data_IF_713566632312
#
_entry.id   IF_713566632312
#
_cell.length_a   1.000
_cell.length_b   1.000
_cell.length_c   1.000
_cell.angle_alpha   90.00
_cell.angle_beta   90.00
_cell.angle_gamma   90.00
#
_symmetry.space_group_name_H-M   'P 1'
#
loop_
_entity.id
_entity.type
_entity.pdbx_description
1 polymer ?
#
# COMPACT_ATOMS: atom_id res chain seq x y z
N UNK A 1 -29.52 58.98 -57.03
CA UNK A 1 -28.90 58.53 -58.30
C UNK A 1 -27.95 57.43 -57.81
N UNK A 2 -27.32 56.42 -58.87
CA UNK A 2 -26.29 55.55 -58.68
C UNK A 2 -25.13 55.98 -58.11
N UNK A 3 -24.19 55.17 -57.94
CA UNK A 3 -24.20 53.88 -58.31
C UNK A 3 -22.75 53.45 -58.31
N UNK A 4 -22.64 51.87 -57.27
CA UNK A 4 -21.85 51.11 -57.37
C UNK A 4 -20.20 51.19 -58.59
N UNK A 5 -19.30 50.67 -58.81
CA UNK A 5 -18.34 49.33 -58.42
C UNK A 5 -16.92 49.09 -57.71
N UNK A 6 -16.38 48.20 -57.36
CA UNK A 6 -15.50 47.72 -57.35
C UNK A 6 -14.44 47.44 -56.34
N UNK A 7 -13.90 46.79 -55.77
CA UNK A 7 -13.17 45.53 -55.48
C UNK A 7 -11.65 45.95 -55.13
N UNK A 8 -10.55 45.64 -54.81
CA UNK A 8 -10.37 44.19 -53.80
C UNK A 8 -9.73 44.05 -52.60
N UNK A 9 -9.18 42.96 -52.38
CA UNK A 9 -8.82 41.57 -51.89
C UNK A 9 -8.02 42.18 -50.69
N UNK A 10 -7.56 41.36 -49.66
CA UNK A 10 -8.16 40.50 -48.59
C UNK A 10 -6.73 40.38 -47.81
N UNK A 11 -7.41 40.05 -46.27
CA UNK A 11 -6.59 39.45 -45.39
C UNK A 11 -7.32 38.68 -44.38
N UNK A 12 -7.38 37.86 -43.80
CA UNK A 12 -8.51 36.75 -42.71
C UNK A 12 -7.83 37.37 -41.54
N UNK A 13 -8.81 37.53 -40.87
CA UNK A 13 -8.44 37.52 -39.18
C UNK A 13 -8.69 35.94 -38.63
N UNK A 14 -8.58 35.85 -36.80
CA UNK A 14 -8.03 34.26 -36.69
C UNK A 14 -9.22 33.32 -36.43
N UNK A 15 -9.11 31.81 -36.39
CA UNK A 15 -9.82 30.69 -36.19
C UNK A 15 -10.20 30.57 -34.44
N UNK A 16 -11.43 31.20 -33.92
CA UNK A 16 -12.17 30.34 -32.83
C UNK A 16 -13.09 30.11 -33.41
N UNK A 17 -14.00 29.25 -33.63
CA UNK A 17 -15.20 28.75 -34.24
C UNK A 17 -15.95 27.79 -33.01
N UNK A 18 -16.01 27.71 -32.59
CA UNK A 18 -17.42 26.89 -32.07
C UNK A 18 -18.20 26.39 -32.65
N UNK A 19 -18.35 25.19 -33.18
CA UNK A 19 -19.95 24.43 -33.79
C UNK A 19 -20.54 23.63 -33.06
N UNK A 20 -21.24 22.84 -32.80
CA UNK A 20 -22.15 22.25 -32.40
C UNK A 20 -23.02 21.50 -33.27
N UNK A 21 -22.61 20.27 -32.83
CA UNK A 21 -23.69 18.82 -34.35
C UNK A 21 -23.87 17.78 -33.34
N UNK A 22 -24.91 16.94 -33.82
CA UNK A 22 -24.88 15.70 -32.65
C UNK A 22 -24.48 14.58 -32.64
N UNK A 23 -24.49 13.30 -31.91
CA UNK A 23 -23.73 12.13 -31.86
C UNK A 23 -25.16 11.15 -31.86
N UNK A 24 -25.46 10.52 -33.13
CA UNK A 24 -26.33 9.73 -33.29
C UNK A 24 -26.16 7.92 -32.80
N UNK A 25 -27.14 7.63 -31.77
CA UNK A 25 -26.97 6.30 -31.56
C UNK A 25 -26.71 5.04 -32.11
N UNK A 26 -25.56 4.36 -31.35
CA UNK A 26 -25.35 3.09 -32.04
C UNK A 26 -25.42 2.19 -30.92
N UNK A 27 -26.41 1.51 -30.77
CA UNK A 27 -27.18 0.10 -29.93
C UNK A 27 -25.85 -1.07 -30.86
N UNK A 28 -25.05 -1.48 -29.76
CA UNK A 28 -24.52 -3.03 -30.09
C UNK A 28 -25.59 -4.06 -30.22
N UNK A 29 -26.03 -4.78 -30.99
CA UNK A 29 -26.98 -6.27 -30.89
C UNK A 29 -25.20 -6.83 -30.79
N UNK A 30 -25.66 -7.71 -30.05
CA UNK A 30 -25.46 -9.52 -29.53
C UNK A 30 -25.35 -9.66 -27.63
N UNK A 31 -26.69 -10.51 -27.93
CA UNK A 31 -26.87 -10.90 -26.42
C UNK A 31 -26.30 -11.91 -26.05
N UNK A 32 -25.80 -12.60 -24.83
CA UNK A 32 -26.14 -13.61 -23.81
C UNK A 32 -25.10 -14.48 -24.13
N UNK A 33 -24.12 -14.92 -23.29
CA UNK A 33 -24.63 -16.38 -22.07
C UNK A 33 -23.11 -16.10 -21.14
N UNK A 34 -23.40 -15.88 -19.95
CA UNK A 34 -23.13 -17.25 -18.95
C UNK A 34 -21.26 -16.68 -19.25
N UNK A 35 -20.24 -15.77 -18.84
CA UNK A 35 -19.73 -16.04 -18.45
C UNK A 35 -19.06 -15.63 -16.81
N UNK A 36 -19.87 -16.04 -15.49
CA UNK A 36 -19.27 -16.41 -14.09
C UNK A 36 -17.84 -16.90 -14.16
N UNK A 37 -16.79 -15.99 -14.58
CA UNK A 37 -15.68 -16.46 -14.04
C UNK A 37 -15.06 -14.85 -13.36
N UNK A 38 -15.51 -15.02 -12.47
CA UNK A 38 -15.12 -13.69 -11.25
C UNK A 38 -13.88 -13.17 -11.32
N UNK A 39 -13.43 -12.10 -11.49
CA UNK A 39 -12.57 -11.19 -10.94
C UNK A 39 -12.80 -10.06 -10.42
N UNK A 40 -13.21 -10.99 -9.42
CA UNK A 40 -13.72 -10.14 -7.94
C UNK A 40 -12.81 -9.81 -7.04
N UNK A 41 -11.53 -8.84 -6.98
CA UNK A 41 -11.32 -8.53 -6.32
C UNK A 41 -10.76 -9.53 -5.27
N UNK A 42 -8.88 -9.86 -5.29
CA UNK A 42 -8.68 -10.59 -4.32
C UNK A 42 -8.66 -9.57 -3.44
N UNK A 43 -9.11 -10.42 -2.18
CA UNK A 43 -9.30 -10.21 -0.75
C UNK A 43 -7.64 -9.91 0.02
N UNK A 44 -7.53 -8.67 0.25
CA UNK A 44 -6.10 -8.02 0.40
C UNK A 44 -5.92 -7.64 1.66
N UNK A 45 -4.75 -7.10 1.99
CA UNK A 45 -4.16 -6.31 3.63
C UNK A 45 -5.10 -5.09 3.69
N UNK A 46 -6.03 -4.88 4.23
CA UNK A 46 -6.71 -3.79 4.78
C UNK A 46 -5.56 -2.70 5.31
N UNK A 47 -4.85 -2.75 5.88
CA UNK A 47 -3.82 -2.03 6.62
C UNK A 47 -2.78 -2.84 7.65
N UNK A 48 -1.64 -1.48 7.29
CA UNK A 48 -0.16 -2.20 7.66
C UNK A 48 0.37 -1.34 8.80
N UNK A 49 0.78 -1.53 10.05
CA UNK A 49 1.12 -0.50 10.43
C UNK A 49 2.91 -0.73 11.08
N UNK A 50 3.73 -0.70 11.21
CA UNK A 50 4.74 -0.65 11.75
C UNK A 50 5.12 0.32 13.09
N UNK A 51 6.09 0.28 14.02
CA UNK A 51 5.85 1.08 15.00
C UNK A 51 7.49 0.38 15.74
N UNK A 52 8.02 1.38 16.16
CA UNK A 52 9.44 1.14 16.85
C UNK A 52 9.92 2.51 17.82
N UNK A 53 10.23 2.10 18.79
CA UNK A 53 10.74 3.42 20.07
C UNK A 53 12.16 3.87 19.32
N UNK A 54 12.77 4.47 19.16
CA UNK A 54 14.17 5.18 19.54
C UNK A 54 14.33 5.48 20.72
N UNK A 55 15.47 5.30 21.59
CA UNK A 55 16.30 5.94 22.75
C UNK A 55 16.86 7.05 22.26
N UNK A 56 17.10 7.92 23.15
CA UNK A 56 18.58 8.89 22.82
C UNK A 56 19.89 8.54 22.44
N UNK A 57 19.89 7.55 22.27
CA UNK A 57 20.98 6.78 21.73
C UNK A 57 21.12 6.40 20.36
N UNK A 58 19.65 6.18 20.10
CA UNK A 58 19.10 5.60 19.01
C UNK A 58 19.46 6.79 17.55
N UNK A 59 19.97 6.07 16.49
CA UNK A 59 19.94 7.63 15.00
C UNK A 59 18.94 7.10 14.94
N UNK A 60 17.63 8.08 14.97
CA UNK A 60 15.83 8.12 14.73
C UNK A 60 15.91 8.40 13.15
N UNK A 61 17.16 9.17 12.65
CA UNK A 61 16.57 9.37 10.97
C UNK A 61 17.05 7.87 10.55
N UNK A 62 17.93 7.23 10.49
CA UNK A 62 18.32 5.95 10.04
C UNK A 62 17.13 4.81 9.71
N UNK A 63 16.35 4.76 11.45
CA UNK A 63 14.77 4.34 11.73
C UNK A 63 13.91 4.40 11.10
N UNK A 64 13.40 5.70 10.61
CA UNK A 64 12.87 6.18 9.73
C UNK A 64 13.14 6.15 8.19
N UNK A 65 13.93 6.04 7.81
CA UNK A 65 14.45 5.48 6.49
C UNK A 65 14.24 4.25 6.48
N UNK A 66 14.33 3.15 7.52
CA UNK A 66 14.38 1.68 7.22
C UNK A 66 12.45 1.48 7.29
N UNK A 67 12.38 2.48 8.42
CA UNK A 67 10.36 2.21 8.32
C UNK A 67 10.04 2.77 6.81
N UNK A 68 10.39 3.97 6.07
CA UNK A 68 10.17 4.42 4.91
C UNK A 68 10.26 3.21 3.73
N UNK A 69 10.91 2.84 4.09
CA UNK A 69 11.79 1.65 2.84
C UNK A 69 10.62 0.55 3.25
N UNK A 70 10.28 0.38 3.96
CA UNK A 70 9.23 -0.73 3.97
C UNK A 70 8.01 -0.72 3.92
N UNK A 71 7.71 0.16 4.49
CA UNK A 71 6.52 1.12 3.61
C UNK A 71 6.00 1.41 2.56
N UNK A 72 7.01 1.90 1.89
CA UNK A 72 7.66 1.93 0.72
C UNK A 72 7.03 3.63 0.46
N UNK A 73 6.79 4.91 1.17
CA UNK A 73 6.09 6.15 1.51
C UNK A 73 6.78 6.39 2.31
N UNK A 74 7.05 7.28 2.06
CA UNK A 74 8.01 8.51 2.88
C UNK A 74 7.40 9.48 3.79
N UNK A 75 6.47 9.86 3.30
CA UNK A 75 5.31 10.52 3.58
C UNK A 75 4.26 9.82 4.28
N UNK A 76 4.23 8.37 4.53
CA UNK A 76 3.37 7.73 5.47
C UNK A 76 4.51 7.10 6.99
N UNK A 77 5.37 8.11 7.43
CA UNK A 77 6.38 8.35 8.19
C UNK A 77 6.34 9.15 9.49
N UNK A 78 5.38 8.86 10.57
CA UNK A 78 5.36 9.89 11.58
C UNK A 78 6.22 9.53 12.76
N UNK A 79 6.89 11.18 13.25
CA UNK A 79 7.87 10.98 14.42
C UNK A 79 7.21 11.99 15.55
N UNK A 80 6.89 11.02 16.73
CA UNK A 80 6.38 11.34 18.16
C UNK A 80 7.48 11.47 18.85
N UNK A 81 8.21 12.73 19.31
CA UNK A 81 8.53 12.87 20.08
C UNK A 81 8.54 13.04 21.89
N UNK A 82 8.44 12.42 22.60
CA UNK A 82 7.73 12.78 23.62
C UNK A 82 9.01 12.81 25.04
N UNK A 83 8.99 14.08 25.77
CA UNK A 83 9.51 13.94 26.83
C UNK A 83 9.20 13.41 27.95
N UNK A 84 9.43 12.16 28.24
CA UNK A 84 8.64 10.94 29.61
C UNK A 84 9.11 12.45 31.18
N UNK A 85 8.33 12.16 32.07
CA UNK A 85 7.88 13.39 33.11
C UNK A 85 9.39 13.42 33.84
N UNK A 86 10.51 12.27 33.81
CA UNK A 86 11.18 12.34 34.67
C UNK A 86 12.49 11.66 33.87
N UNK A 87 12.03 11.11 32.56
CA UNK A 87 13.30 10.04 32.07
C UNK A 87 13.84 10.63 30.63
N UNK A 88 14.65 9.67 30.05
CA UNK A 88 15.27 10.00 29.11
C UNK A 88 13.93 10.51 27.65
N UNK A 89 14.73 11.11 27.00
CA UNK A 89 13.94 11.59 25.76
C UNK A 89 13.80 10.27 24.64
N UNK A 90 12.56 9.97 24.41
CA UNK A 90 12.00 8.74 23.68
C UNK A 90 11.19 9.34 22.38
N UNK A 91 11.61 8.91 21.13
CA UNK A 91 10.81 9.16 20.25
C UNK A 91 10.11 7.59 19.16
N UNK A 92 8.84 7.97 19.12
CA UNK A 92 8.17 6.92 18.55
C UNK A 92 8.12 7.14 17.20
N UNK A 93 8.74 5.96 15.97
CA UNK A 93 8.41 6.23 15.29
C UNK A 93 7.49 5.06 14.39
N UNK A 94 6.36 5.47 13.59
CA UNK A 94 5.33 4.93 13.32
C UNK A 94 5.23 5.17 11.22
N UNK A 95 4.96 4.21 10.96
CA UNK A 95 4.90 3.98 9.52
C UNK A 95 3.75 3.38 9.06
N UNK A 96 2.56 4.02 8.27
CA UNK A 96 1.06 2.84 8.26
C UNK A 96 0.67 3.65 7.24
N UNK A 97 -0.55 2.54 6.37
CA UNK A 97 -1.06 2.92 4.96
C UNK A 97 -2.27 2.04 5.21
N UNK A 98 -3.58 2.25 4.81
CA UNK A 98 -4.70 1.63 4.53
C UNK A 98 -5.22 1.75 3.01
N UNK A 99 -4.13 2.04 1.98
CA UNK A 99 -4.23 1.73 0.58
C UNK A 99 -3.81 0.28 0.35
N UNK A 100 -4.84 -0.53 0.10
CA UNK A 100 -4.44 -2.35 0.21
C UNK A 100 -2.67 -2.30 -0.96
N UNK A 101 -2.67 -1.90 -2.53
CA UNK A 101 -1.67 -1.97 -3.12
C UNK A 101 -0.16 -1.72 -2.06
N UNK A 102 -0.24 -0.51 -1.44
CA UNK A 102 1.19 -0.16 -0.55
C UNK A 102 0.89 -1.28 1.07
N UNK A 103 0.07 -1.79 0.89
CA UNK A 103 -0.18 -2.49 2.55
C UNK A 103 0.58 -4.12 2.28
N UNK A 104 -0.09 -4.49 0.90
CA UNK A 104 0.54 -5.35 -0.03
C UNK A 104 1.69 -5.53 -0.29
N UNK A 105 2.51 -4.53 -0.80
CA UNK A 105 3.78 -4.69 -1.24
C UNK A 105 4.31 -4.55 0.07
N UNK A 106 4.62 -3.41 1.13
CA UNK A 106 4.68 -3.74 2.23
C UNK A 106 5.01 -4.44 3.22
N UNK A 107 3.88 -5.66 3.02
CA UNK A 107 3.83 -6.92 3.88
C UNK A 107 4.73 -7.71 2.95
N UNK A 108 5.05 -7.85 1.64
CA UNK A 108 5.77 -8.25 0.34
C UNK A 108 7.49 -8.20 1.01
N UNK A 109 7.44 -7.29 1.27
CA UNK A 109 8.61 -6.33 1.51
C UNK A 109 9.07 -7.70 2.91
N UNK A 110 8.74 -8.19 3.66
CA UNK A 110 8.90 -9.23 4.49
C UNK A 110 10.09 -10.24 4.02
N UNK A 111 9.92 -10.58 2.98
CA UNK A 111 10.22 -11.44 1.53
C UNK A 111 9.93 -13.21 2.45
N UNK A 112 10.29 -13.80 1.33
CA UNK A 112 9.60 -15.20 1.52
C UNK A 112 9.82 -16.09 2.90
N UNK A 113 11.17 -15.45 3.27
CA UNK A 113 11.24 -16.88 4.71
C UNK A 113 10.28 -16.33 5.81
N UNK A 114 10.40 -15.54 5.73
CA UNK A 114 9.21 -14.79 7.22
C UNK A 114 7.60 -14.95 6.82
N UNK A 115 7.40 -14.25 5.62
CA UNK A 115 6.18 -14.47 4.63
C UNK A 115 5.70 -16.21 5.24
N UNK A 116 6.57 -17.08 5.09
CA UNK A 116 6.28 -18.49 5.27
C UNK A 116 6.00 -19.00 6.71
N UNK A 117 7.13 -18.58 7.72
CA UNK A 117 7.08 -18.62 9.04
C UNK A 117 6.13 -18.02 9.34
N UNK A 118 5.40 -16.54 8.88
CA UNK A 118 4.10 -16.04 9.30
C UNK A 118 2.67 -17.22 9.04
N UNK A 119 3.02 -17.62 7.99
CA UNK A 119 1.52 -18.32 7.94
C UNK A 119 1.44 -19.75 8.48
N UNK A 120 3.09 -20.16 8.78
CA UNK A 120 2.70 -21.96 10.01
C UNK A 120 2.22 -21.20 11.14
N UNK A 121 3.06 -20.23 11.77
CA UNK A 121 2.40 -19.65 13.11
C UNK A 121 1.28 -18.51 13.39
N UNK A 122 0.37 -18.69 11.71
CA UNK A 122 -0.65 -17.91 11.95
C UNK A 122 -1.87 -17.44 12.76
N UNK A 123 -2.04 -18.88 13.29
CA UNK A 123 -3.27 -18.93 14.05
C UNK A 123 -3.12 -18.31 15.57
N UNK A 124 -1.54 -18.34 15.90
CA UNK A 124 -1.19 -18.20 17.21
C UNK A 124 -0.94 -16.16 17.13
N UNK A 125 -0.52 -15.99 16.09
CA UNK A 125 -0.21 -14.12 16.21
C UNK A 125 -1.55 -13.62 15.65
N UNK A 126 -2.60 -14.02 15.04
CA UNK A 126 -3.65 -13.25 14.64
C UNK A 126 -4.72 -13.63 15.68
N UNK A 127 -5.23 -12.25 16.29
CA UNK A 127 -6.62 -11.88 16.59
C UNK A 127 -7.55 -11.50 16.27
N UNK A 128 -8.65 -11.77 17.07
CA UNK A 128 -10.01 -11.92 17.03
C UNK A 128 -10.28 -10.18 16.27
N UNK A 129 -9.84 -9.62 16.40
CA UNK A 129 -10.05 -8.56 15.26
C UNK A 129 -9.29 -8.41 13.55
N UNK A 130 -8.68 -9.87 13.95
CA UNK A 130 -8.15 -10.19 12.46
C UNK A 130 -6.68 -9.57 12.05
N UNK A 131 -6.28 -8.97 12.91
CA UNK A 131 -4.58 -8.41 13.02
C UNK A 131 -3.27 -9.58 13.44
N UNK A 132 -2.68 -9.50 12.38
CA UNK A 132 -1.52 -10.26 12.77
C UNK A 132 -0.64 -9.47 12.92
N UNK A 133 0.39 -9.64 14.33
CA UNK A 133 0.94 -9.46 15.29
C UNK A 133 2.88 -10.34 15.46
N UNK A 134 3.80 -9.44 14.95
CA UNK A 134 4.64 -9.76 14.68
C UNK A 134 5.68 -8.63 15.09
N UNK A 135 7.42 -8.88 15.19
CA UNK A 135 8.21 -8.29 15.20
C UNK A 135 9.34 -9.01 14.60
N UNK A 136 10.14 -7.65 13.79
CA UNK A 136 11.18 -8.01 13.22
C UNK A 136 12.40 -6.89 13.89
N UNK A 137 13.59 -7.37 13.92
CA UNK A 137 15.01 -6.69 14.65
C UNK A 137 15.22 -5.88 13.87
N UNK A 138 14.82 -4.56 14.66
CA UNK A 138 15.40 -3.58 14.32
C UNK A 138 16.72 -3.67 13.28
N UNK A 139 17.99 -3.95 13.52
CA UNK A 139 19.26 -4.15 13.15
C UNK A 139 18.76 -4.53 11.76
N UNK A 140 18.54 -5.98 11.51
CA UNK A 140 18.35 -6.41 10.16
C UNK A 140 17.44 -5.69 9.35
N UNK A 141 16.51 -5.08 9.72
CA UNK A 141 15.42 -4.14 8.65
C UNK A 141 16.46 -2.93 8.52
N UNK A 142 17.19 -2.21 9.39
CA UNK A 142 18.07 -1.17 8.49
C UNK A 142 18.90 -1.31 8.29
N UNK A 143 19.46 -2.89 8.09
CA UNK A 143 20.39 -3.74 6.94
C UNK A 143 19.65 -3.61 5.86
N UNK A 144 18.17 -3.55 5.51
CA UNK A 144 17.22 -4.11 4.58
C UNK A 144 17.31 -5.45 4.51
N UNK A 145 17.59 -6.61 5.27
CA UNK A 145 16.80 -7.77 5.20
C UNK A 145 16.18 -8.10 6.81
N UNK A 146 14.52 -7.56 6.51
CA UNK A 146 13.92 -7.82 7.81
C UNK A 146 14.23 -9.56 8.51
N UNK A 147 14.09 -9.28 9.83
CA UNK A 147 14.03 -10.74 10.22
C UNK A 147 13.04 -11.00 11.40
N UNK A 148 12.18 -11.86 11.58
CA UNK A 148 11.47 -12.30 12.25
C UNK A 148 12.03 -12.58 13.92
N UNK A 149 11.95 -11.97 14.80
CA UNK A 149 12.08 -12.74 16.33
C UNK A 149 10.44 -12.29 17.51
N UNK A 150 11.13 -13.15 18.15
CA UNK A 150 10.14 -13.58 19.48
C UNK A 150 10.34 -12.98 20.41
N UNK A 151 11.63 -12.38 21.38
CA UNK A 151 12.22 -11.68 22.06
C UNK A 151 11.84 -10.52 21.96
N UNK A 152 11.39 -9.38 23.06
CA UNK A 152 11.50 -8.14 23.32
C UNK A 152 12.55 -7.41 23.50
N UNK A 153 13.91 -8.27 24.03
CA UNK A 153 15.21 -7.72 24.07
C UNK A 153 16.05 -7.64 23.44
N UNK A 154 16.59 -6.18 23.19
CA UNK A 154 17.10 -6.16 22.09
C UNK A 154 15.80 -4.73 21.14
N UNK A 155 16.70 -3.95 20.03
CA UNK A 155 15.60 -2.90 19.25
C UNK A 155 15.17 -3.67 18.36
N UNK A 156 13.43 -3.32 18.49
CA UNK A 156 12.23 -4.83 17.76
C UNK A 156 11.34 -3.12 17.10
N UNK A 157 11.22 -3.85 15.80
CA UNK A 157 9.62 -3.04 15.08
C UNK A 157 8.55 -4.06 14.97
N UNK A 158 7.84 -3.35 15.55
CA UNK A 158 6.34 -4.00 15.40
C UNK A 158 5.74 -3.72 14.61
N UNK A 159 5.20 -5.48 14.18
CA UNK A 159 4.16 -4.98 12.93
C UNK A 159 2.96 -5.94 12.96
N UNK A 160 1.75 -4.67 12.78
CA UNK A 160 0.63 -5.16 12.93
C UNK A 160 0.02 -5.23 11.22
N UNK A 161 -0.05 -6.59 10.68
CA UNK A 161 -1.44 -6.49 9.45
C UNK A 161 -2.98 -6.96 9.66
N UNK A 162 -3.44 -6.07 9.20
CA UNK A 162 -4.47 -6.57 9.14
C UNK A 162 -5.35 -6.71 7.83
N UNK A 163 -6.34 -8.03 7.89
CA UNK A 163 -6.82 -8.80 6.97
C UNK A 163 -8.30 -8.10 7.17
N UNK A 164 -8.56 -7.97 5.72
CA UNK A 164 -10.21 -8.02 5.31
C UNK A 164 -10.41 -9.21 5.08
N UNK A 165 -11.51 -9.54 5.51
CA UNK A 165 -12.42 -11.14 4.74
C UNK A 165 -14.09 -10.70 4.46
N UNK A 166 -14.31 -11.12 3.68
CA UNK A 166 -15.50 -11.26 2.95
C UNK A 166 -16.50 -12.24 3.56
N UNK A 167 -18.08 -11.63 4.16
CA UNK A 167 -18.85 -13.10 4.18
C UNK A 167 -19.12 -13.84 3.28
N UNK A 168 -19.16 -15.37 3.12
CA UNK A 168 -19.60 -16.10 2.37
C UNK A 168 -18.22 -17.00 1.54
N UNK A 169 -17.51 -16.41 1.94
CA UNK A 169 -16.00 -17.32 1.96
C UNK A 169 -15.57 -18.07 3.10
N UNK A 170 -14.39 -18.96 2.59
CA UNK A 170 -14.00 -19.37 4.38
C UNK A 170 -13.25 -18.49 4.73
N UNK A 171 -12.84 -18.06 5.46
CA UNK A 171 -11.71 -17.31 6.41
C UNK A 171 -10.24 -18.08 6.30
N UNK A 172 -9.76 -19.41 6.00
CA UNK A 172 -8.52 -19.69 6.04
C UNK A 172 -8.13 -19.29 4.34
N UNK A 173 -9.17 -20.08 3.19
CA UNK A 173 -8.78 -19.83 1.87
C UNK A 173 -8.72 -18.29 1.97
N UNK A 174 -9.53 -17.04 1.94
CA UNK A 174 -9.09 -16.13 1.86
C UNK A 174 -7.79 -15.17 2.40
N UNK A 175 -6.96 -15.90 3.31
CA UNK A 175 -5.99 -15.51 4.25
C UNK A 175 -4.93 -16.15 3.53
N UNK A 176 -4.83 -17.58 2.69
CA UNK A 176 -4.49 -18.52 2.08
C UNK A 176 -3.80 -17.63 0.86
N UNK A 177 -5.35 -17.07 0.07
CA UNK A 177 -4.69 -16.06 -0.69
C UNK A 177 -4.28 -15.01 -0.75
N UNK A 178 -3.78 -13.90 0.51
CA UNK A 178 -3.43 -12.97 0.84
C UNK A 178 -1.72 -13.32 0.94
N UNK A 179 -1.56 -14.76 1.44
CA UNK A 179 -0.15 -14.79 1.49
C UNK A 179 0.46 -15.46 0.28
N UNK A 180 -0.03 -15.86 -0.65
CA UNK A 180 -0.07 -16.74 -1.55
C UNK A 180 0.76 -15.20 -2.51
N UNK A 181 -0.22 -14.12 -2.42
CA UNK A 181 0.23 -12.68 -3.08
C UNK A 181 0.95 -12.59 -2.60
N UNK A 182 1.25 -11.93 -1.20
CA UNK A 182 2.25 -11.80 -0.49
C UNK A 182 3.79 -12.04 -1.18
N UNK A 183 3.87 -13.80 -1.80
CA UNK A 183 4.92 -14.62 -1.58
C UNK A 183 5.75 -14.52 -3.41
N UNK A 184 4.37 -14.24 -3.98
CA UNK A 184 4.38 -13.80 -5.52
C UNK A 184 5.13 -12.41 -5.56
N UNK A 185 4.65 -11.38 -4.66
CA UNK A 185 5.02 -9.94 -4.68
C UNK A 185 6.89 -10.06 -3.99
N UNK A 186 6.85 -11.11 -3.44
CA UNK A 186 8.55 -10.62 -2.77
C UNK A 186 9.37 -11.35 -3.90
N UNK A 187 9.00 -12.12 -4.32
CA UNK A 187 9.53 -13.40 -5.07
C UNK A 187 10.33 -12.02 -6.53
N UNK A 188 9.17 -11.11 -7.02
CA UNK A 188 9.41 -10.43 -7.35
C UNK A 188 10.39 -9.09 -6.93
N UNK A 189 10.33 -8.47 -6.16
CA UNK A 189 11.03 -7.47 -5.54
C UNK A 189 12.41 -7.77 -5.16
N UNK A 190 13.15 -9.22 -4.85
CA UNK A 190 14.13 -9.66 -4.32
C UNK A 190 14.57 -10.87 -5.42
N UNK A 191 15.03 -10.59 -6.67
CA UNK A 191 15.16 -11.50 -7.56
C UNK A 191 16.38 -12.02 -7.48
#
# INVERSE_FOLDING_TARGET
MRGLPHLQVADSPPLFEWASSPHRRRKPRFGNLLTLAGHQSTVGLHHITWRATASAVSNVDVLADALAWLIGDEDAVELDRTRSFHGPELTLVKASTSNKRQAARSFARLGEANLRQLMEEFDQRLDHQRVLHFRLSMDSLIEGNPKLVDSTEAGTVKGQAKFELYSGLPAEDQLRATFDEALELAARLHP
#
